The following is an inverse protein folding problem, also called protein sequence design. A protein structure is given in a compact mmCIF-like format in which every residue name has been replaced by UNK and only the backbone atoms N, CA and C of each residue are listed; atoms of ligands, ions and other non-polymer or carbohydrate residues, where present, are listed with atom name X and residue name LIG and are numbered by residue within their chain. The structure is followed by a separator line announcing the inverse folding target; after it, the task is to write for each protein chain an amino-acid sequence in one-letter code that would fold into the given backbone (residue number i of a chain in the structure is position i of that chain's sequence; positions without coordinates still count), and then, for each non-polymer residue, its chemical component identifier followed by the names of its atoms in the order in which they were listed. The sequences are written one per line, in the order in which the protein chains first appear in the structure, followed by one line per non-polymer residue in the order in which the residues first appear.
data_IF_404194528023
#
_entry.id   IF_404194528023
#
_cell.length_a   1.000
_cell.length_b   1.000
_cell.length_c   1.000
_cell.angle_alpha   90.00
_cell.angle_beta   90.00
_cell.angle_gamma   90.00
#
_symmetry.space_group_name_H-M   'P 1'
#
loop_
_entity.id
_entity.type
_entity.pdbx_description
1 polymer ?
#
# COMPACT_ATOMS: atom_id res chain seq x y z
N UNK A 1 9.43 -16.68 -5.57
CA UNK A 1 7.84 -16.77 -5.80
C UNK A 1 6.56 -16.47 -4.71
N UNK A 2 6.50 -17.87 -5.08
CA UNK A 2 4.88 -18.20 -3.93
C UNK A 2 5.89 -17.00 -2.51
N UNK A 3 6.38 -17.01 -1.49
CA UNK A 3 6.65 -15.72 -0.50
C UNK A 3 6.19 -15.14 -0.54
N UNK A 4 6.14 -14.28 -1.90
CA UNK A 4 5.85 -12.89 -2.16
C UNK A 4 4.63 -12.55 -2.09
N UNK A 5 3.72 -11.73 -1.42
CA UNK A 5 2.33 -10.99 -1.63
C UNK A 5 1.87 -11.36 -3.31
N UNK A 6 2.68 -10.62 -3.88
CA UNK A 6 2.65 -10.55 -5.23
C UNK A 6 2.19 -11.85 -6.10
N UNK A 7 2.74 -12.67 -5.82
CA UNK A 7 1.94 -13.85 -6.00
C UNK A 7 0.84 -14.52 -6.45
N UNK A 8 -0.01 -13.67 -4.83
CA UNK A 8 -1.60 -13.96 -5.01
C UNK A 8 -2.49 -13.44 -5.40
N UNK A 9 -3.29 -14.50 -5.98
CA UNK A 9 -4.39 -14.10 -6.74
C UNK A 9 -5.46 -12.78 -6.27
N UNK A 10 -5.77 -11.89 -6.52
CA UNK A 10 -6.29 -10.58 -5.84
C UNK A 10 -7.49 -10.35 -6.20
N UNK A 11 -7.96 -10.92 -7.32
CA UNK A 11 -9.43 -10.68 -7.84
C UNK A 11 -10.90 -11.36 -7.42
N UNK A 12 -10.50 -12.11 -6.68
CA UNK A 12 -11.18 -13.35 -6.02
C UNK A 12 -11.96 -14.38 -6.96
N UNK A 13 -12.59 -15.29 -6.78
CA UNK A 13 -14.01 -16.21 -7.62
C UNK A 13 -14.96 -16.32 -6.56
N UNK A 14 -15.87 -17.03 -6.75
CA UNK A 14 -16.90 -17.62 -6.01
C UNK A 14 -16.24 -19.07 -5.21
N UNK A 15 -15.66 -19.87 -5.41
CA UNK A 15 -14.68 -20.70 -4.66
C UNK A 15 -13.45 -20.56 -3.60
N UNK A 16 -12.51 -18.84 -3.91
CA UNK A 16 -12.37 -18.19 -3.52
C UNK A 16 -12.65 -17.20 -1.80
N UNK A 17 -14.00 -16.67 -2.42
CA UNK A 17 -14.46 -16.06 -1.55
C UNK A 17 -15.81 -16.70 -0.70
N UNK A 18 -16.04 -18.21 -1.30
CA UNK A 18 -17.20 -19.03 -0.40
C UNK A 18 -16.38 -20.05 -0.20
N UNK A 19 -14.97 -19.97 0.45
CA UNK A 19 -14.29 -21.35 0.99
C UNK A 19 -15.29 -22.04 1.97
N UNK A 20 -15.61 -23.32 2.14
CA UNK A 20 -15.92 -23.91 3.19
C UNK A 20 -15.39 -23.90 4.85
N UNK A 21 -16.23 -23.83 5.34
CA UNK A 21 -15.56 -23.72 7.09
C UNK A 21 -15.09 -22.31 7.19
N UNK A 22 -15.24 -21.30 6.55
CA UNK A 22 -14.70 -20.04 6.85
C UNK A 22 -15.95 -19.02 7.09
N UNK A 23 -16.46 -18.48 7.48
CA UNK A 23 -17.48 -17.63 7.77
C UNK A 23 -16.65 -16.23 6.78
N UNK A 24 -17.09 -15.70 6.05
CA UNK A 24 -16.54 -15.02 4.92
C UNK A 24 -17.18 -13.17 5.36
N UNK A 25 -18.09 -13.51 6.57
CA UNK A 25 -18.53 -11.89 6.99
C UNK A 25 -17.68 -11.47 8.17
N UNK A 26 -17.44 -12.76 8.79
CA UNK A 26 -16.22 -12.80 10.04
C UNK A 26 -15.24 -12.36 9.48
N UNK A 27 -14.31 -12.30 8.54
CA UNK A 27 -13.38 -12.62 8.12
C UNK A 27 -13.44 -11.15 7.41
N UNK A 28 -14.50 -11.00 6.66
CA UNK A 28 -14.32 -9.36 6.17
C UNK A 28 -14.25 -8.36 7.32
N UNK A 29 -14.86 -8.71 8.80
CA UNK A 29 -14.88 -7.73 9.96
C UNK A 29 -13.85 -7.69 10.09
N UNK A 30 -12.85 -8.89 10.32
CA UNK A 30 -11.71 -8.52 10.84
C UNK A 30 -10.89 -8.14 10.20
N UNK A 31 -10.77 -8.39 8.48
CA UNK A 31 -9.58 -7.37 7.96
C UNK A 31 -10.31 -5.94 7.78
N UNK A 32 -11.45 -5.24 7.70
CA UNK A 32 -11.72 -4.02 8.02
C UNK A 32 -11.30 -3.47 9.49
N UNK A 33 -11.59 -3.98 10.76
CA UNK A 33 -10.68 -3.57 11.85
C UNK A 33 -9.29 -4.16 11.90
N UNK A 34 -8.57 -4.25 11.17
CA UNK A 34 -7.13 -4.45 11.36
C UNK A 34 -6.64 -3.25 9.97
N UNK A 35 -7.65 -2.93 8.99
CA UNK A 35 -6.89 -2.33 8.08
C UNK A 35 -7.46 -0.89 7.75
N UNK A 36 -8.50 -0.50 8.38
CA UNK A 36 -9.17 0.33 7.99
C UNK A 36 -9.12 1.26 9.17
N UNK A 37 -8.23 2.29 9.33
CA UNK A 37 -7.81 3.27 10.59
C UNK A 37 -7.54 4.48 9.77
N UNK A 38 -8.13 5.51 10.01
CA UNK A 38 -7.76 6.77 9.87
C UNK A 38 -6.56 7.57 9.40
N UNK A 39 -5.44 6.81 10.07
CA UNK A 39 -4.01 7.14 9.95
C UNK A 39 -3.71 6.85 8.32
N UNK A 40 -4.12 6.09 7.99
CA UNK A 40 -3.69 4.95 6.72
C UNK A 40 -5.06 5.13 5.74
N UNK A 41 -5.78 5.96 5.46
CA UNK A 41 -6.57 6.88 4.55
C UNK A 41 -6.41 8.27 4.09
N UNK A 42 -6.32 8.72 2.94
CA UNK A 42 -6.49 9.92 2.74
C UNK A 42 -7.93 10.34 1.87
N UNK A 43 -7.98 11.35 1.99
CA UNK A 43 -9.14 11.40 1.51
C UNK A 43 -9.13 13.03 0.26
N UNK A 44 -9.91 13.49 -0.84
CA UNK A 44 -9.48 14.39 -1.95
C UNK A 44 -11.12 14.35 -2.26
N UNK A 45 -11.22 16.04 -1.88
CA UNK A 45 -12.47 16.37 -2.49
C UNK A 45 -12.76 17.59 -3.66
N UNK A 46 -13.67 17.10 -4.24
CA UNK A 46 -13.45 18.70 -5.27
C UNK A 46 -14.93 19.06 -5.56
N UNK A 47 -14.99 20.27 -4.74
CA UNK A 47 -16.69 21.06 -4.90
C UNK A 47 -16.58 22.28 -5.18
N UNK A 48 -17.77 23.18 -5.17
CA UNK A 48 -17.63 24.55 -5.86
C UNK A 48 -17.80 25.45 -4.20
N UNK A 49 -18.08 24.91 -3.10
CA UNK A 49 -17.87 25.18 -2.32
C UNK A 49 -16.20 25.99 -1.49
N UNK A 50 -16.71 27.21 -0.61
CA UNK A 50 -15.28 27.30 0.23
C UNK A 50 -14.80 26.73 0.99
N UNK A 51 -13.38 26.72 0.73
CA UNK A 51 -12.31 25.70 1.21
C UNK A 51 -13.11 25.66 3.30
N UNK A 52 -13.81 26.76 3.96
CA UNK A 52 -13.64 26.73 4.88
C UNK A 52 -15.17 26.26 5.07
N UNK A 53 -16.10 26.05 4.26
CA UNK A 53 -17.28 25.30 4.22
C UNK A 53 -16.96 23.42 4.15
N UNK A 54 -16.23 23.19 3.25
CA UNK A 54 -15.51 21.82 3.21
C UNK A 54 -14.96 21.06 4.49
N UNK A 55 -14.00 22.35 4.56
CA UNK A 55 -13.35 21.83 5.90
C UNK A 55 -14.55 21.32 7.47
N UNK A 56 -15.36 22.11 7.86
CA UNK A 56 -16.50 21.73 8.78
C UNK A 56 -17.34 20.61 8.17
N UNK A 57 -18.03 20.65 6.79
CA UNK A 57 -18.53 19.18 6.54
C UNK A 57 -17.43 17.64 6.76
N UNK A 58 -16.04 18.01 6.36
CA UNK A 58 -15.19 16.78 6.17
C UNK A 58 -15.01 16.39 8.00
N UNK A 59 -15.31 17.40 8.64
CA UNK A 59 -14.96 17.70 10.43
C UNK A 59 -15.94 17.23 11.02
N UNK A 60 -16.98 17.06 10.61
CA UNK A 60 -18.49 16.58 11.45
C UNK A 60 -19.12 15.19 10.60
N UNK A 61 -18.07 14.68 9.21
CA UNK A 61 -18.55 13.09 9.13
C UNK A 61 -17.06 12.33 8.79
N UNK A 62 -15.89 12.81 9.40
CA UNK A 62 -15.07 12.18 8.96
C UNK A 62 -14.02 11.72 10.76
N UNK A 63 -14.77 13.08 11.57
CA UNK A 63 -13.66 12.84 12.87
C UNK A 63 -14.18 11.38 13.51
N UNK A 64 -15.21 10.73 13.04
CA UNK A 64 -15.60 9.68 13.62
C UNK A 64 -14.79 8.20 13.26
N UNK A 65 -14.35 8.42 12.40
CA UNK A 65 -13.47 7.43 12.09
C UNK A 65 -12.30 6.60 12.77
N UNK A 66 -12.44 5.70 13.36
CA UNK A 66 -11.39 4.77 14.69
C UNK A 66 -10.03 5.52 14.16
N UNK A 67 -8.83 5.63 14.77
CA UNK A 67 -7.86 5.55 14.75
C UNK A 67 -6.80 4.95 15.38
N UNK A 68 -6.90 3.45 15.15
CA UNK A 68 -6.04 2.00 15.49
C UNK A 68 -4.86 2.00 15.26
N UNK A 69 -3.87 3.18 14.58
CA UNK A 69 -2.58 3.02 14.39
C UNK A 69 -1.85 1.58 14.10
N UNK A 70 -2.84 1.01 13.22
CA UNK A 70 -1.77 -0.35 12.79
C UNK A 70 -0.40 -0.07 12.28
N UNK A 71 0.41 -0.71 12.21
CA UNK A 71 1.55 -0.66 11.37
C UNK A 71 1.09 -0.76 9.36
N UNK A 72 1.84 -0.15 8.65
CA UNK A 72 1.70 -0.48 7.32
C UNK A 72 1.79 -1.65 6.99
N UNK A 73 0.85 -2.22 6.16
CA UNK A 73 0.84 -3.29 5.43
C UNK A 73 2.00 -3.67 4.92
N UNK A 74 2.97 -2.88 4.10
CA UNK A 74 4.15 -3.49 3.59
C UNK A 74 4.74 -3.80 4.80
N UNK A 75 5.11 -3.24 5.76
CA UNK A 75 6.27 -3.76 6.78
C UNK A 75 6.61 -5.10 6.92
N UNK A 76 5.36 -5.71 6.62
CA UNK A 76 5.05 -7.36 7.19
C UNK A 76 6.05 -8.07 5.58
N UNK A 77 6.27 -7.44 4.53
CA UNK A 77 6.92 -7.90 3.73
C UNK A 77 8.15 -7.55 3.18
N UNK A 78 8.55 -5.79 3.16
CA UNK A 78 9.82 -4.98 3.31
C UNK A 78 11.08 -6.15 3.65
N UNK A 79 10.79 -7.38 3.87
CA UNK A 79 12.15 -8.19 4.33
C UNK A 79 11.95 -9.33 3.10
N UNK A 80 11.16 -9.21 2.56
CA UNK A 80 11.09 -10.64 1.52
C UNK A 80 11.88 -10.07 0.50
N UNK A 81 12.73 -11.06 -0.16
CA UNK A 81 13.77 -10.66 -1.15
C UNK A 81 12.64 -10.88 -2.71
N UNK A 82 12.94 -9.53 -3.24
CA UNK A 82 12.25 -9.02 -4.61
C UNK A 82 12.82 -9.85 -5.55
N UNK A 83 11.71 -10.68 -6.27
CA UNK A 83 12.05 -11.52 -7.63
C UNK A 83 13.48 -11.01 -8.55
N UNK A 84 13.07 -9.60 -8.80
CA UNK A 84 14.06 -8.79 -9.59
C UNK A 84 15.09 -7.81 -8.67
N UNK A 85 16.19 -8.08 -9.09
CA UNK A 85 17.43 -6.60 -8.16
C UNK A 85 16.83 -5.33 -8.64
N UNK A 86 16.64 -4.76 -7.56
CA UNK A 86 16.31 -3.36 -7.53
C UNK A 86 17.16 -2.81 -8.54
N UNK A 87 16.97 -1.60 -9.10
CA UNK A 87 17.57 -0.90 -10.31
C UNK A 87 18.73 -0.08 -9.01
N UNK A 88 19.88 -0.10 -9.93
CA UNK A 88 20.96 0.03 -8.71
C UNK A 88 20.60 2.16 -8.61
N UNK A 89 20.98 2.43 -7.61
CA UNK A 89 20.36 3.74 -7.43
C UNK A 89 22.08 4.14 -7.77
N UNK A 90 22.52 4.42 -8.79
CA UNK A 90 24.46 4.55 -9.21
C UNK A 90 23.75 5.96 -9.71
N UNK A 91 23.62 7.63 -8.54
CA UNK A 91 23.84 8.38 -9.15
C UNK A 91 25.21 8.58 -8.93
N UNK A 92 25.91 8.31 -9.96
CA UNK A 92 27.64 8.54 -10.47
C UNK A 92 27.58 10.19 -10.98
N UNK A 93 27.17 10.62 -10.93
CA UNK A 93 28.07 11.92 -10.86
C UNK A 93 29.57 11.95 -10.47
N UNK A 94 30.40 11.30 -11.24
CA UNK A 94 31.67 11.15 -11.37
C UNK A 94 31.96 11.24 -13.12
N UNK A 95 32.08 12.12 -13.48
CA UNK A 95 32.88 12.69 -14.48
C UNK A 95 34.53 12.71 -13.86
N UNK A 96 35.40 12.22 -14.71
CA UNK A 96 36.51 12.80 -14.53
C UNK A 96 37.62 11.19 -14.59
N UNK A 97 38.00 11.32 -16.01
CA UNK A 97 39.54 11.26 -16.30
C UNK A 97 39.88 9.00 -15.92
N UNK A 98 39.76 8.32 -17.34
CA UNK A 98 40.75 7.83 -17.34
C UNK A 98 40.63 6.74 -19.19
N UNK A 99 40.58 7.20 -20.26
CA UNK A 99 40.95 6.48 -21.02
C UNK A 99 41.83 6.35 -21.52
N UNK A 100 42.26 4.87 -21.32
CA UNK A 100 43.27 4.10 -22.05
C UNK A 100 43.60 2.72 -21.21
N UNK A 101 42.75 2.01 -21.58
CA UNK A 101 42.72 0.00 -21.43
C UNK A 101 41.98 -0.53 -22.31
N UNK A 102 41.88 -0.72 -23.09
CA UNK A 102 41.43 -2.53 -23.25
C UNK A 102 40.34 -1.54 -24.51
N UNK A 103 41.61 -1.40 -26.07
CA UNK A 103 40.93 -2.81 -27.06
C UNK A 103 42.66 -3.24 -27.43
N UNK A 104 43.11 -3.90 -27.84
CA UNK A 104 44.12 -4.68 -28.60
C UNK A 104 43.79 -4.26 -30.29
#
# INVERSE_FOLDING_TARGET
FQQHPYSKFFTGTRQTLQRNGIDARERLLQFYKTYYSANQMYLAINAPQSIDTLKQIIQDSCLDIPNTNPLPPEKKWNQIQLPYPKPSSDNNNNNNNNINSLIP
#
